data_IF_820582253612
#
_entry.id   IF_820582253612
#
_cell.length_a   1.000
_cell.length_b   1.000
_cell.length_c   1.000
_cell.angle_alpha   90.00
_cell.angle_beta   90.00
_cell.angle_gamma   90.00
#
_symmetry.space_group_name_H-M   'P 1'
#
loop_
_entity.id
_entity.type
_entity.pdbx_description
1 polymer ?
#
# COMPACT_ATOMS: atom_id res chain seq x y z
N UNK A 1 15.09 59.39 17.71
CA UNK A 1 15.30 58.12 16.46
C UNK A 1 15.19 57.08 16.71
N UNK A 2 14.04 56.34 16.34
CA UNK A 2 13.36 55.54 17.12
C UNK A 2 13.18 54.08 15.98
N UNK A 3 13.95 53.24 15.81
CA UNK A 3 14.46 51.88 14.91
C UNK A 3 13.15 50.87 15.48
N UNK A 4 12.15 51.03 14.29
CA UNK A 4 11.15 49.58 14.45
C UNK A 4 12.08 48.51 13.77
N UNK A 5 11.91 47.15 14.89
CA UNK A 5 12.48 46.03 14.16
C UNK A 5 10.99 45.38 13.69
N UNK A 6 10.84 45.39 12.17
CA UNK A 6 10.24 44.44 11.87
C UNK A 6 10.18 43.10 11.61
N UNK A 7 9.39 42.24 12.51
CA UNK A 7 9.44 40.91 13.15
C UNK A 7 8.84 40.12 11.51
N UNK A 8 9.39 39.77 10.75
CA UNK A 8 9.08 38.97 9.86
C UNK A 8 8.86 37.52 10.02
N UNK A 9 7.33 37.02 10.18
CA UNK A 9 7.02 35.68 10.70
C UNK A 9 6.59 34.95 9.34
N UNK A 10 7.98 33.79 9.36
CA UNK A 10 7.76 33.08 8.40
C UNK A 10 6.98 32.18 8.42
N UNK A 11 5.81 31.87 8.33
CA UNK A 11 4.63 30.85 8.20
C UNK A 11 5.01 30.18 7.08
N UNK A 12 5.91 28.96 7.56
CA UNK A 12 6.04 27.71 6.70
C UNK A 12 4.83 27.02 6.46
N UNK A 13 4.22 27.04 5.01
CA UNK A 13 3.15 26.38 4.77
C UNK A 13 3.87 24.95 4.59
N UNK A 14 3.82 23.72 6.04
CA UNK A 14 4.31 22.66 5.38
C UNK A 14 2.53 22.24 4.55
N UNK A 15 3.06 21.81 3.61
CA UNK A 15 1.70 21.09 2.33
C UNK A 15 1.77 20.02 2.97
N UNK A 16 0.76 19.59 3.67
CA UNK A 16 0.45 18.16 4.31
C UNK A 16 0.02 17.80 2.68
N UNK A 17 0.97 17.12 1.71
CA UNK A 17 0.43 16.14 0.71
C UNK A 17 -0.59 15.26 0.77
N UNK A 18 -1.69 15.42 1.27
CA UNK A 18 -2.86 14.97 1.64
C UNK A 18 -2.77 13.54 0.15
N UNK A 19 -2.67 11.88 0.88
CA UNK A 19 -2.75 11.81 0.20
C UNK A 19 -3.84 11.43 -0.68
N UNK A 20 -4.07 11.29 -2.13
CA UNK A 20 -4.74 11.29 -2.53
C UNK A 20 -5.86 10.32 -3.26
N UNK A 21 -4.99 9.00 -2.75
CA UNK A 21 -6.11 8.31 -2.58
C UNK A 21 -5.94 7.64 -4.27
N UNK A 22 -6.15 6.68 -4.89
CA UNK A 22 -6.66 5.91 -5.99
C UNK A 22 -8.02 6.53 -6.63
N UNK A 23 -7.86 7.61 -7.17
CA UNK A 23 -9.32 7.82 -8.51
C UNK A 23 -9.32 6.99 -9.59
N UNK A 24 -10.69 6.80 -9.57
CA UNK A 24 -11.41 5.63 -10.95
C UNK A 24 -10.61 5.80 -12.54
N UNK A 25 -10.46 7.20 -12.27
CA UNK A 25 -9.51 7.47 -13.79
C UNK A 25 -7.89 6.91 -13.67
N UNK A 26 -7.19 7.05 -12.47
CA UNK A 26 -6.10 6.37 -12.20
C UNK A 26 -5.97 5.06 -12.68
N UNK A 27 -6.69 4.36 -12.38
CA UNK A 27 -6.92 2.80 -12.49
C UNK A 27 -7.26 2.45 -13.97
N UNK A 28 -7.91 3.16 -15.03
CA UNK A 28 -7.52 3.02 -16.22
C UNK A 28 -6.57 3.39 -16.78
N UNK A 29 -5.68 4.63 -16.60
CA UNK A 29 -4.27 4.87 -17.05
C UNK A 29 -3.58 5.19 -15.93
N UNK A 30 -3.21 4.02 -15.18
CA UNK A 30 -2.19 4.29 -14.15
C UNK A 30 -0.77 5.43 -14.30
N UNK A 31 -0.42 6.19 -13.36
CA UNK A 31 0.77 6.89 -13.77
C UNK A 31 1.96 6.03 -13.80
N UNK A 32 3.11 6.83 -14.41
CA UNK A 32 4.13 5.89 -14.71
C UNK A 32 5.07 5.07 -13.34
N UNK A 33 4.53 6.47 -12.24
CA UNK A 33 5.38 6.08 -10.59
C UNK A 33 4.49 5.84 -9.55
N UNK A 34 3.84 4.84 -10.11
CA UNK A 34 2.45 4.06 -9.48
C UNK A 34 2.27 2.40 -9.66
N UNK A 35 1.81 1.46 -8.81
CA UNK A 35 1.13 0.34 -9.34
C UNK A 35 0.27 0.28 -8.74
N UNK A 36 -0.83 0.52 -9.07
CA UNK A 36 -2.42 0.42 -8.88
C UNK A 36 -2.90 -0.75 -8.13
N UNK A 37 -2.63 -1.83 -9.18
CA UNK A 37 -3.56 -3.02 -9.23
C UNK A 37 -2.19 -4.15 -9.07
N UNK A 38 -2.80 -5.40 -9.29
CA UNK A 38 -1.99 -6.57 -9.24
C UNK A 38 -1.29 -7.27 -10.10
N UNK A 39 -1.42 -6.51 -11.05
CA UNK A 39 -0.78 -6.40 -12.62
C UNK A 39 -0.22 -5.29 -12.88
N UNK A 40 -0.50 -3.61 -12.42
CA UNK A 40 -0.25 -2.76 -12.48
C UNK A 40 -1.16 -1.69 -12.86
N UNK A 41 -1.67 -2.51 -14.23
CA UNK A 41 -3.18 -2.08 -14.88
C UNK A 41 -4.00 -3.24 -15.12
N UNK A 42 -5.00 -2.85 -15.71
CA UNK A 42 -5.47 -3.51 -16.37
C UNK A 42 -5.21 -4.67 -17.58
N UNK A 43 -3.99 -4.53 -18.37
CA UNK A 43 -3.77 -5.30 -19.37
C UNK A 43 -3.36 -6.16 -19.08
N UNK A 44 -2.89 -6.64 -17.45
CA UNK A 44 -2.50 -8.02 -17.59
C UNK A 44 -0.82 -7.75 -17.91
N UNK A 45 -0.61 -6.54 -18.86
CA UNK A 45 1.19 -7.04 -19.29
C UNK A 45 2.48 -7.26 -18.00
N UNK A 46 2.22 -6.45 -17.14
CA UNK A 46 3.09 -6.21 -15.41
C UNK A 46 4.07 -5.83 -16.10
N UNK A 47 4.18 -4.53 -16.79
CA UNK A 47 5.10 -3.65 -17.70
C UNK A 47 5.47 -2.05 -16.86
N UNK A 48 6.08 -1.74 -16.89
CA UNK A 48 6.87 -0.44 -16.24
C UNK A 48 6.96 -0.07 -17.58
N UNK A 49 6.80 1.56 -18.03
CA UNK A 49 7.20 2.48 -19.16
C UNK A 49 8.38 3.38 -18.31
N UNK A 50 8.75 2.98 -17.19
CA UNK A 50 10.10 3.56 -16.53
C UNK A 50 11.03 3.32 -16.98
N UNK A 51 12.25 4.11 -17.73
CA UNK A 51 13.72 3.57 -18.65
C UNK A 51 14.37 4.06 -17.92
N UNK A 52 14.41 4.36 -16.77
CA UNK A 52 16.06 4.40 -15.88
C UNK A 52 16.96 3.14 -15.89
N UNK A 53 16.45 2.12 -15.39
CA UNK A 53 17.05 0.92 -15.65
C UNK A 53 17.00 0.48 -16.93
N UNK A 54 18.36 0.33 -17.65
CA UNK A 54 18.98 -0.60 -18.89
C UNK A 54 19.61 -1.51 -18.88
N UNK A 55 19.81 -2.47 -20.08
CA UNK A 55 20.92 -3.46 -19.60
C UNK A 55 22.44 -2.83 -19.31
N UNK A 56 22.40 -1.53 -20.20
CA UNK A 56 23.84 -1.08 -19.94
C UNK A 56 23.98 -0.22 -18.54
N UNK A 57 23.09 -0.58 -17.72
CA UNK A 57 23.16 0.06 -16.03
C UNK A 57 22.69 -0.85 -14.70
N UNK A 58 21.79 -1.89 -15.17
CA UNK A 58 21.38 -2.81 -14.58
C UNK A 58 22.61 -3.31 -13.29
N UNK A 59 23.29 -3.91 -13.97
CA UNK A 59 24.75 -4.21 -13.53
C UNK A 59 25.53 -3.32 -11.98
N UNK A 60 24.89 -1.85 -12.54
CA UNK A 60 25.37 -1.03 -11.06
C UNK A 60 24.01 -0.96 -10.25
N UNK A 61 23.14 -2.14 -9.60
CA UNK A 61 21.90 -1.24 -9.33
C UNK A 61 22.83 -1.97 -7.82
N UNK A 62 22.33 -0.85 -6.84
CA UNK A 62 22.63 -1.66 -5.03
C UNK A 62 21.31 -1.43 -4.46
N UNK A 63 21.26 -2.38 -3.38
CA UNK A 63 20.31 -2.29 -2.20
C UNK A 63 20.31 -0.63 -1.75
N UNK A 64 19.47 0.17 -1.47
CA UNK A 64 19.22 1.17 -0.71
C UNK A 64 18.40 0.97 0.58
N UNK A 65 17.76 -0.12 0.28
CA UNK A 65 16.76 -0.26 1.90
C UNK A 65 16.37 -1.69 1.91
N UNK A 66 16.09 -2.23 2.92
CA UNK A 66 15.06 -3.73 3.13
C UNK A 66 13.95 -3.62 4.26
N UNK A 67 13.38 -4.02 3.90
CA UNK A 67 12.08 -4.34 4.65
C UNK A 67 12.02 -5.82 5.22
N UNK A 68 11.80 -5.88 6.09
CA UNK A 68 11.62 -7.28 6.75
C UNK A 68 10.66 -7.31 7.19
N UNK A 69 9.82 -8.31 6.93
CA UNK A 69 8.26 -8.77 7.28
C UNK A 69 8.23 -9.57 8.55
N UNK A 70 9.12 -10.29 8.58
CA UNK A 70 9.55 -11.36 9.69
C UNK A 70 9.09 -12.82 9.03
N UNK A 71 8.39 -12.89 7.61
CA UNK A 71 7.32 -13.98 7.45
C UNK A 71 8.26 -14.76 6.09
N UNK A 72 8.02 -15.82 6.47
CA UNK A 72 8.61 -17.05 4.98
C UNK A 72 8.16 -16.77 4.01
N UNK A 73 6.49 -16.56 3.55
CA UNK A 73 6.41 -16.43 3.14
C UNK A 73 5.47 -15.09 2.00
N UNK A 74 5.51 -14.95 1.27
CA UNK A 74 5.04 -13.36 0.36
C UNK A 74 4.56 -13.67 -0.59
N UNK A 75 3.34 -13.99 -1.46
CA UNK A 75 2.54 -14.59 -2.33
C UNK A 75 2.17 -13.05 -2.84
N UNK A 76 1.99 -12.14 -2.36
CA UNK A 76 0.89 -11.13 -2.98
C UNK A 76 1.96 -10.12 -4.02
N UNK A 77 1.51 -9.40 -4.90
CA UNK A 77 2.14 -8.34 -5.48
C UNK A 77 1.90 -7.00 -4.74
N UNK A 78 3.14 -5.98 -4.41
CA UNK A 78 3.08 -5.07 -3.73
C UNK A 78 2.49 -3.45 -4.77
N UNK A 79 1.50 -3.18 -3.70
CA UNK A 79 0.70 -1.92 -4.56
C UNK A 79 1.58 -0.38 -4.08
N UNK A 80 1.80 0.20 -4.88
CA UNK A 80 2.47 1.40 -4.76
C UNK A 80 1.76 2.24 -5.35
N UNK A 81 0.92 3.52 -4.30
CA UNK A 81 0.22 4.30 -4.36
C UNK A 81 0.96 5.38 -3.47
N UNK A 82 0.70 6.91 -4.47
CA UNK A 82 1.40 7.92 -3.57
C UNK A 82 2.79 8.06 -2.52
N UNK A 83 3.15 7.04 -2.99
CA UNK A 83 4.71 6.78 -2.23
C UNK A 83 4.59 5.72 -1.22
N UNK A 84 3.72 5.24 -1.07
CA UNK A 84 3.34 4.22 0.17
C UNK A 84 3.33 2.81 -0.53
N UNK A 85 4.14 1.81 -0.26
CA UNK A 85 4.05 0.06 -0.52
C UNK A 85 2.92 -0.28 0.36
N UNK A 86 1.61 -1.07 -0.25
CA UNK A 86 1.17 -1.94 0.84
C UNK A 86 1.73 -3.11 0.21
N UNK A 87 1.76 -4.08 1.19
CA UNK A 87 2.19 -5.37 1.17
C UNK A 87 1.74 -6.69 2.09
N UNK A 88 0.99 -7.42 1.75
CA UNK A 88 0.40 -8.55 2.49
C UNK A 88 1.58 -9.39 2.70
N UNK A 89 1.32 -10.30 4.08
CA UNK A 89 1.73 -12.01 4.01
C UNK A 89 0.75 -12.18 4.83
N UNK A 90 0.76 -13.89 5.27
CA UNK A 90 -0.59 -14.41 5.91
C UNK A 90 -0.56 -13.28 7.22
N UNK A 91 -2.54 -13.25 7.51
CA UNK A 91 -2.74 -12.31 8.19
C UNK A 91 -2.43 -10.88 8.90
N UNK A 92 -1.41 -10.41 7.58
CA UNK A 92 -0.90 -9.38 8.18
C UNK A 92 -1.02 -8.17 6.50
N UNK A 93 -1.05 -6.87 6.92
CA UNK A 93 -0.80 -6.12 5.64
C UNK A 93 0.38 -4.55 6.64
N UNK A 94 0.98 -4.71 5.97
CA UNK A 94 1.92 -3.27 6.16
C UNK A 94 1.66 -2.22 4.91
N UNK A 95 1.46 -0.74 5.48
CA UNK A 95 2.05 -0.11 4.43
C UNK A 95 3.28 0.65 4.73
N UNK A 96 4.42 0.99 4.12
CA UNK A 96 5.55 1.33 4.07
C UNK A 96 6.52 2.89 3.33
N UNK A 97 7.08 3.48 3.37
CA UNK A 97 7.19 4.75 2.87
C UNK A 97 8.06 3.63 1.70
N UNK A 98 8.08 4.26 0.46
CA UNK A 98 8.72 3.95 -0.69
C UNK A 98 9.81 3.86 -0.66
N UNK A 99 10.62 5.29 -0.18
CA UNK A 99 12.01 5.67 -0.07
C UNK A 99 12.84 5.68 0.97
N UNK A 100 12.34 5.07 2.07
CA UNK A 100 13.06 5.09 3.10
C UNK A 100 12.75 3.41 3.87
N UNK A 101 11.97 2.65 3.53
CA UNK A 101 11.22 1.49 3.73
C UNK A 101 10.78 2.01 5.71
N UNK A 102 10.24 3.02 6.11
CA UNK A 102 9.66 2.94 7.29
C UNK A 102 8.38 2.73 7.26
N UNK A 103 8.16 2.11 8.07
CA UNK A 103 6.70 1.22 8.69
C UNK A 103 5.78 2.57 8.90
N UNK A 104 4.80 2.56 8.10
CA UNK A 104 3.74 3.91 8.59
C UNK A 104 2.31 3.54 9.32
N UNK A 105 2.47 1.89 8.70
CA UNK A 105 1.09 1.42 10.36
C UNK A 105 1.37 -0.47 9.44
N UNK A 106 0.39 -0.77 10.59
CA UNK A 106 0.91 -2.22 10.11
C UNK A 106 -0.15 -3.13 10.73
N UNK A 107 -1.40 -3.98 10.21
CA UNK A 107 -2.59 -4.69 10.78
C UNK A 107 -2.19 -5.88 10.66
N UNK A 108 -2.04 -6.51 11.66
CA UNK A 108 -2.27 -8.12 12.13
C UNK A 108 -3.92 -8.93 11.94
N UNK A 109 -4.07 -9.37 11.41
CA UNK A 109 -5.69 -10.06 11.21
C UNK A 109 -5.57 -11.08 12.76
N UNK A 110 -6.62 -11.36 13.67
CA UNK A 110 -6.67 -12.37 14.76
C UNK A 110 -6.64 -13.47 13.98
N UNK A 111 -5.86 -14.61 14.47
CA UNK A 111 -6.27 -15.56 14.05
C UNK A 111 -7.37 -16.58 14.80
N UNK A 112 -8.21 -17.12 13.48
CA UNK A 112 -9.13 -17.31 14.20
C UNK A 112 -9.34 -19.27 13.66
N UNK A 113 -8.30 -20.25 13.62
CA UNK A 113 -7.94 -21.41 13.11
C UNK A 113 -8.56 -21.98 11.27
N UNK A 114 -9.12 -20.71 11.22
CA UNK A 114 -9.34 -20.54 9.44
C UNK A 114 -7.88 -20.96 8.90
N UNK A 115 -7.81 -22.09 7.93
CA UNK A 115 -6.58 -22.39 6.89
C UNK A 115 -6.43 -20.73 6.00
N UNK A 116 -4.87 -20.43 6.14
CA UNK A 116 -4.28 -19.82 5.58
C UNK A 116 -3.58 -20.32 4.16
N UNK A 117 -4.27 -19.98 2.76
CA UNK A 117 -3.56 -20.13 1.96
C UNK A 117 -2.55 -18.87 1.21
N UNK A 118 -2.57 -17.92 1.90
CA UNK A 118 -1.65 -16.50 1.74
C UNK A 118 -2.31 -15.40 1.14
N UNK A 119 -2.51 -14.22 1.51
CA UNK A 119 -2.94 -13.65 0.54
C UNK A 119 -1.89 -13.35 -0.65
N UNK A 120 -3.05 -12.48 -1.71
CA UNK A 120 -1.97 -11.94 -3.17
C UNK A 120 -2.30 -10.75 -2.80
N UNK A 121 -2.75 -9.38 -2.10
CA UNK A 121 -2.06 -8.72 -1.81
C UNK A 121 -3.57 -7.36 -1.52
N UNK A 122 -4.04 -6.36 -1.73
CA UNK A 122 -5.16 -5.75 -1.68
C UNK A 122 -5.29 -4.74 -2.77
N UNK A 123 -6.62 -4.35 -2.40
CA UNK A 123 -7.53 -3.40 -3.43
C UNK A 123 -7.26 -1.77 -2.91
N UNK A 124 -6.97 -0.77 -3.30
CA UNK A 124 -6.83 0.61 -2.99
C UNK A 124 -7.74 1.28 -3.85
N UNK A 125 -8.44 2.34 -3.61
CA UNK A 125 -9.75 2.78 -3.97
C UNK A 125 -10.06 4.01 -3.17
N UNK A 126 -9.81 5.13 -3.70
CA UNK A 126 -9.74 6.55 -3.06
C UNK A 126 -8.70 6.87 -1.78
N UNK A 127 -9.30 6.72 -0.41
CA UNK A 127 -8.48 6.91 0.75
C UNK A 127 -8.86 5.92 1.71
N UNK A 128 -8.64 4.39 0.99
CA UNK A 128 -8.73 3.51 1.84
C UNK A 128 -8.35 2.20 1.37
N UNK A 129 -7.77 1.16 1.53
CA UNK A 129 -7.12 0.09 1.61
C UNK A 129 -8.63 -0.95 2.20
N UNK A 130 -8.51 -2.04 0.69
CA UNK A 130 -9.37 -2.74 1.27
C UNK A 130 -8.18 -4.52 1.20
N UNK A 131 -8.78 -5.69 2.05
CA UNK A 131 -8.28 -6.54 2.45
C UNK A 131 -9.07 -7.38 2.74
N UNK A 132 -9.11 -8.99 1.93
CA UNK A 132 -10.18 -10.20 2.64
C UNK A 132 -9.50 -10.40 3.23
N UNK A 133 -9.89 -11.61 4.05
CA UNK A 133 -9.13 -12.55 5.09
C UNK A 133 -9.84 -13.66 5.05
N UNK A 134 -8.97 -14.31 5.80
CA UNK A 134 -9.37 -16.23 5.32
C UNK A 134 -10.70 -16.11 6.21
N UNK A 135 -10.78 -16.03 6.99
CA UNK A 135 -12.21 -15.94 8.23
C UNK A 135 -13.70 -15.40 7.22
N UNK A 136 -12.84 -14.89 5.60
CA UNK A 136 -14.15 -14.42 4.71
C UNK A 136 -15.01 -12.95 5.51
N UNK A 137 -13.90 -12.18 5.51
CA UNK A 137 -14.13 -10.60 6.19
C UNK A 137 -13.99 -9.87 5.07
N UNK A 138 -14.16 -8.86 4.89
CA UNK A 138 -13.51 -7.45 4.15
C UNK A 138 -13.69 -6.69 4.70
N UNK A 139 -12.26 -5.86 4.74
CA UNK A 139 -11.91 -5.23 5.63
C UNK A 139 -11.28 -4.02 5.17
N UNK A 140 -11.94 -2.96 5.76
CA UNK A 140 -11.64 -1.03 4.61
C UNK A 140 -11.15 -0.27 5.64
N UNK A 141 -9.44 -0.12 5.43
CA UNK A 141 -8.56 0.92 6.23
C UNK A 141 -8.55 2.02 5.54
N UNK A 142 -8.38 3.03 6.61
CA UNK A 142 -7.70 4.32 6.34
C UNK A 142 -6.42 4.33 5.71
N UNK A 143 -6.19 4.34 4.28
CA UNK A 143 -4.57 4.87 3.48
C UNK A 143 -3.78 5.18 4.89
N UNK A 144 -4.17 6.19 5.16
CA UNK A 144 -2.73 7.04 5.94
C UNK A 144 -2.43 6.33 7.10
N UNK A 145 -3.27 6.39 7.97
CA UNK A 145 -2.88 5.79 9.24
C UNK A 145 -3.36 4.10 10.20
N UNK A 146 -3.62 3.33 8.72
CA UNK A 146 -4.25 2.07 9.09
C UNK A 146 -5.70 1.74 9.71
N UNK A 147 -6.36 2.64 10.28
CA UNK A 147 -7.41 2.54 11.27
C UNK A 147 -8.58 1.49 10.19
N UNK A 148 -9.33 0.74 10.92
CA UNK A 148 -10.79 0.29 10.39
C UNK A 148 -11.73 1.02 9.76
N UNK A 149 -12.24 1.57 8.73
CA UNK A 149 -13.54 2.37 8.67
C UNK A 149 -13.93 1.57 8.53
N UNK A 150 -14.87 0.20 8.67
CA UNK A 150 -15.75 -0.75 8.58
C UNK A 150 -14.83 -2.27 8.53
N UNK A 151 -15.72 -3.39 8.99
CA UNK A 151 -15.05 -4.64 8.58
C UNK A 151 -16.40 -5.56 8.68
N UNK A 152 -16.94 -6.53 7.55
CA UNK A 152 -18.03 -6.57 7.68
C UNK A 152 -17.74 -8.43 7.00
N UNK A 153 -18.29 -9.61 7.34
CA UNK A 153 -18.27 -10.61 7.02
C UNK A 153 -19.19 -11.00 5.66
N UNK A 154 -18.45 -11.22 4.58
CA UNK A 154 -19.29 -12.07 3.24
C UNK A 154 -19.28 -13.34 3.32
N UNK A 155 -18.65 -13.99 3.98
CA UNK A 155 -19.45 -14.92 3.68
C UNK A 155 -19.46 -16.25 5.26
N UNK A 156 -19.66 -17.44 5.31
CA UNK A 156 -20.05 -17.97 6.19
C UNK A 156 -18.77 -19.26 6.21
N UNK A 157 -17.51 -19.01 7.44
CA UNK A 157 -15.87 -19.76 7.06
C UNK A 157 -16.36 -20.93 7.81
N UNK A 158 -17.23 -20.83 8.59
CA UNK A 158 -17.18 -22.33 9.34
C UNK A 158 -17.64 -23.11 8.21
N UNK A 159 -19.11 -23.24 6.97
CA UNK A 159 -19.09 -23.27 5.54
C UNK A 159 -18.21 -23.72 4.75
N UNK A 160 -16.79 -23.44 4.95
CA UNK A 160 -15.66 -23.77 3.50
C UNK A 160 -15.79 -22.51 2.95
N UNK A 161 -16.29 -21.55 3.46
CA UNK A 161 -16.21 -20.22 2.42
C UNK A 161 -15.19 -19.11 3.52
N UNK A 162 -14.15 -19.09 2.39
CA UNK A 162 -12.63 -18.35 2.44
C UNK A 162 -13.07 -17.19 1.41
N UNK A 163 -11.73 -16.32 1.68
CA UNK A 163 -11.77 -15.04 0.87
C UNK A 163 -10.21 -14.88 1.21
N UNK A 164 -9.17 -15.58 -0.21
CA UNK A 164 -8.18 -14.76 -0.40
C UNK A 164 -8.11 -14.35 -1.69
N UNK A 165 -7.54 -12.85 -2.01
CA UNK A 165 -7.17 -12.25 -3.10
C UNK A 165 -6.34 -12.94 -3.76
#
# INVERSE_FOLDING_TARGET
MRFLYGLILVIGLAALALAQGVAPAALLKPPADAWLTYHGDYSGKRHSTLSQITPANVAQLKEVWRFQTGQQQIKGTPILVDGIIYITSPDNLWAIDARTAQELWHYTHPRNNAFHIGHRGVAVYKDSVYLTTPDAHLVAFNARDGKIKWDVTIADSRRGYWSTN
#
